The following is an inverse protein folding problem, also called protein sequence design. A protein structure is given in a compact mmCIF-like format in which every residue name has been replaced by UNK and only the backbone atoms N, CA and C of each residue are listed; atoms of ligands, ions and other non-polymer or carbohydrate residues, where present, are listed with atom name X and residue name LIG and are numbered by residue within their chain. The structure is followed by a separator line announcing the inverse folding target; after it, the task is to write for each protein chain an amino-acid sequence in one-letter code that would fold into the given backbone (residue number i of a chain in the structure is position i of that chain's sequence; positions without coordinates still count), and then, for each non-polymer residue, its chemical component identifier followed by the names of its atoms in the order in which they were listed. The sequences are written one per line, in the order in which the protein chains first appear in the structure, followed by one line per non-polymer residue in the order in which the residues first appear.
data_IF_780438464307
#
_entry.id   IF_780438464307
#
_cell.length_a   1.000
_cell.length_b   1.000
_cell.length_c   1.000
_cell.angle_alpha   90.00
_cell.angle_beta   90.00
_cell.angle_gamma   90.00
#
_symmetry.space_group_name_H-M   'P 1'
#
loop_
_entity.id
_entity.type
_entity.pdbx_description
1 polymer ?
#
# COMPACT_ATOMS: atom_id res chain seq x y z
N UNK A 1 13.12 -7.19 -3.13
CA UNK A 1 12.66 -5.52 -3.03
C UNK A 1 11.50 -6.36 -3.24
N UNK A 2 10.84 -7.53 -4.40
CA UNK A 2 9.28 -7.88 -4.65
C UNK A 2 8.35 -8.34 -3.25
N UNK A 3 9.40 -8.99 -2.77
CA UNK A 3 8.63 -9.92 -1.16
C UNK A 3 8.15 -8.85 -0.52
N UNK A 4 9.44 -7.73 -0.05
CA UNK A 4 8.90 -6.71 0.81
C UNK A 4 7.66 -5.77 0.16
N UNK A 5 7.94 -5.49 -0.77
CA UNK A 5 6.58 -4.64 -1.67
C UNK A 5 5.23 -5.38 -1.07
N UNK A 6 5.23 -6.79 -1.68
CA UNK A 6 3.72 -7.48 -1.26
C UNK A 6 3.50 -7.73 0.46
N UNK A 7 4.33 -7.97 1.00
CA UNK A 7 4.62 -7.84 2.93
C UNK A 7 3.89 -6.67 3.64
N UNK A 8 4.33 -5.44 2.52
CA UNK A 8 3.96 -4.37 3.22
C UNK A 8 2.84 -4.07 2.47
N UNK A 9 1.63 -4.67 1.38
CA UNK A 9 0.35 -4.13 1.17
C UNK A 9 -0.49 -5.42 1.79
N UNK A 10 0.62 -6.62 2.13
CA UNK A 10 -0.57 -7.64 2.74
C UNK A 10 -0.99 -6.99 4.47
N UNK A 11 0.18 -6.21 5.20
CA UNK A 11 -0.20 -5.48 6.01
C UNK A 11 -0.88 -4.26 6.38
N UNK A 12 -1.42 -3.74 5.03
CA UNK A 12 -2.37 -2.78 5.09
C UNK A 12 -3.61 -3.59 4.90
N UNK A 13 -3.66 -4.69 4.15
CA UNK A 13 -4.69 -5.62 3.64
C UNK A 13 -5.75 -4.53 3.57
N UNK A 14 -5.30 -3.50 2.44
CA UNK A 14 -6.46 -2.89 1.92
C UNK A 14 -7.64 -4.15 1.00
N UNK A 15 -9.00 -3.65 1.07
CA UNK A 15 -10.37 -4.52 0.27
C UNK A 15 -10.10 -3.67 -0.81
N UNK A 16 -10.52 -4.74 -1.65
CA UNK A 16 -10.90 -3.78 -3.13
C UNK A 16 -12.83 -2.99 -2.63
N UNK A 17 -12.64 -1.41 -3.77
CA UNK A 17 -13.78 -0.83 -3.14
C UNK A 17 -13.50 0.20 -1.62
N UNK A 18 -12.86 -0.47 -1.21
CA UNK A 18 -12.30 0.07 0.05
C UNK A 18 -12.25 1.67 0.53
N UNK A 19 -11.29 1.59 -0.53
CA UNK A 19 -10.93 3.29 -0.74
C UNK A 19 -11.60 3.95 -1.62
N UNK A 20 -12.86 3.54 -2.28
CA UNK A 20 -13.78 4.46 -2.65
C UNK A 20 -14.80 4.58 -1.58
N UNK A 21 -15.05 3.81 -0.48
CA UNK A 21 -16.04 4.16 0.92
C UNK A 21 -15.33 4.89 1.73
N UNK A 22 -14.08 4.60 2.11
CA UNK A 22 -13.30 5.95 2.92
C UNK A 22 -13.21 7.31 1.99
N UNK A 23 -13.20 7.42 0.79
CA UNK A 23 -12.96 8.83 0.49
C UNK A 23 -14.39 9.37 0.55
N UNK A 24 -15.41 8.21 0.34
CA UNK A 24 -17.03 8.74 -0.05
C UNK A 24 -17.45 9.31 1.85
N UNK A 25 -17.49 8.18 2.84
CA UNK A 25 -17.53 8.89 4.09
C UNK A 25 -16.30 10.22 4.63
N UNK A 26 -15.36 10.08 4.13
CA UNK A 26 -14.04 10.87 4.59
C UNK A 26 -14.61 12.67 4.13
N UNK A 27 -15.12 12.89 2.73
CA UNK A 27 -16.11 13.71 2.25
C UNK A 27 -17.30 14.03 3.37
N UNK A 28 -17.89 13.03 3.72
CA UNK A 28 -18.96 13.24 4.70
C UNK A 28 -18.51 14.21 5.90
N UNK A 29 -17.97 13.50 6.39
CA UNK A 29 -17.80 13.85 7.87
C UNK A 29 -16.61 15.24 7.59
N UNK A 30 -16.04 15.42 6.81
CA UNK A 30 -15.42 16.11 6.81
C UNK A 30 -15.89 17.22 6.78
N UNK A 31 -17.31 17.99 6.00
CA UNK A 31 -18.15 18.52 6.03
C UNK A 31 -18.97 19.25 7.22
N UNK A 32 -19.20 17.41 7.97
CA UNK A 32 -19.51 17.20 9.21
C UNK A 32 -18.54 18.33 9.96
N UNK A 33 -17.49 18.21 10.33
CA UNK A 33 -16.11 19.21 10.99
C UNK A 33 -16.10 20.53 10.61
N UNK A 34 -16.73 20.84 9.29
CA UNK A 34 -16.42 22.28 8.48
C UNK A 34 -17.52 22.88 9.41
N UNK A 35 -18.39 22.27 9.01
CA UNK A 35 -19.56 22.64 10.33
C UNK A 35 -19.72 22.71 11.44
N UNK A 36 -19.22 22.09 12.87
CA UNK A 36 -19.11 22.31 13.58
C UNK A 36 -18.18 23.72 13.76
N UNK A 37 -16.78 23.45 13.36
CA UNK A 37 -15.96 24.30 13.55
C UNK A 37 -16.80 25.89 12.69
N UNK A 38 -17.09 26.12 11.82
CA UNK A 38 -17.98 27.22 11.77
C UNK A 38 -19.12 27.65 12.68
N UNK A 39 -19.70 26.80 13.20
CA UNK A 39 -20.76 26.98 14.12
C UNK A 39 -20.26 27.78 15.56
N UNK A 40 -19.27 27.10 15.95
CA UNK A 40 -18.02 27.28 17.02
C UNK A 40 -17.99 28.55 16.67
N UNK A 41 -17.04 29.08 15.67
CA UNK A 41 -16.77 30.26 15.43
C UNK A 41 -18.19 31.49 15.39
N UNK A 42 -18.93 30.92 14.67
CA UNK A 42 -20.11 31.70 14.79
C UNK A 42 -20.61 32.06 16.24
N UNK A 43 -21.05 30.85 17.19
CA UNK A 43 -21.25 31.45 18.74
C UNK A 43 -20.12 32.34 19.14
N UNK A 44 -19.06 32.14 18.89
CA UNK A 44 -17.90 32.84 20.08
C UNK A 44 -17.95 34.43 19.18
N UNK A 45 -18.58 34.52 17.64
CA UNK A 45 -18.37 36.27 17.09
C UNK A 45 -20.10 36.56 17.96
N UNK A 46 -20.84 35.92 17.91
CA UNK A 46 -22.29 36.11 18.40
C UNK A 46 -22.47 36.22 20.14
N UNK A 47 -21.71 35.34 20.88
CA UNK A 47 -21.93 35.44 22.15
C UNK A 47 -21.22 35.35 23.17
N UNK A 48 -19.96 34.43 22.88
CA UNK A 48 -19.16 33.59 23.83
C UNK A 48 -17.78 34.54 23.80
N UNK A 49 -17.22 35.19 22.94
CA UNK A 49 -16.34 35.99 22.52
C UNK A 49 -15.63 37.36 23.81
N UNK A 50 -14.84 36.77 24.59
CA UNK A 50 -14.61 37.74 25.85
C UNK A 50 -14.53 39.08 25.79
N UNK A 51 -13.57 39.44 24.78
CA UNK A 51 -13.09 40.40 24.44
C UNK A 51 -14.13 41.51 23.98
N UNK A 52 -15.02 41.21 22.87
CA UNK A 52 -15.98 41.62 22.33
C UNK A 52 -16.66 40.60 21.32
N UNK A 53 -18.13 40.54 21.35
CA UNK A 53 -19.14 39.84 20.72
C UNK A 53 -20.45 40.48 20.30
N UNK A 54 -21.21 40.35 19.11
CA UNK A 54 -21.89 41.05 18.92
C UNK A 54 -22.95 41.24 19.89
N UNK A 55 -23.65 40.43 20.49
CA UNK A 55 -23.94 40.38 21.92
C UNK A 55 -24.11 41.73 22.95
N UNK A 56 -22.63 41.98 22.94
CA UNK A 56 -22.59 42.67 24.13
C UNK A 56 -22.56 44.14 23.55
N UNK A 57 -21.51 44.49 22.00
CA UNK A 57 -21.72 45.54 21.87
C UNK A 57 -23.10 46.17 21.50
N UNK A 58 -24.09 44.97 20.97
CA UNK A 58 -25.06 46.05 20.78
C UNK A 58 -26.07 46.37 22.04
N UNK A 59 -26.17 45.06 23.32
CA UNK A 59 -26.65 45.67 24.80
C UNK A 59 -25.73 47.14 25.06
N UNK A 60 -24.36 47.73 24.92
CA UNK A 60 -23.66 48.73 24.81
C UNK A 60 -24.18 50.12 24.29
N UNK A 61 -24.77 49.39 23.14
CA UNK A 61 -25.24 50.18 21.96
C UNK A 61 -26.57 50.50 22.43
N UNK A 62 -27.60 49.81 23.18
CA UNK A 62 -28.61 49.79 23.55
C UNK A 62 -28.47 50.54 24.83
N UNK A 63 -27.86 50.55 25.62
CA UNK A 63 -27.48 51.36 26.96
C UNK A 63 -27.49 52.71 26.47
N UNK A 64 -26.71 52.89 25.42
CA UNK A 64 -26.26 54.52 25.26
C UNK A 64 -27.70 54.95 24.86
N UNK A 65 -28.28 54.57 23.58
CA UNK A 65 -29.77 54.76 23.00
C UNK A 65 -30.77 55.08 24.13
N UNK A 66 -30.63 54.10 25.32
CA UNK A 66 -31.43 54.36 26.66
C UNK A 66 -31.28 55.79 27.13
N UNK A 67 -29.72 56.02 27.27
CA UNK A 67 -29.74 57.39 28.20
C UNK A 67 -29.54 58.47 27.51
N UNK A 68 -30.11 58.55 26.18
CA UNK A 68 -29.94 60.03 25.14
C UNK A 68 -31.18 60.00 25.15
N UNK A 69 -32.28 59.12 24.73
CA UNK A 69 -33.51 59.21 24.71
C UNK A 69 -34.18 60.03 26.15
N UNK A 70 -33.38 60.76 26.86
CA UNK A 70 -33.51 61.69 27.78
C UNK A 70 -33.14 62.98 27.55
N UNK A 71 -32.45 62.82 26.31
CA UNK A 71 -31.86 64.59 25.70
C UNK A 71 -32.91 64.82 24.64
N UNK A 72 -33.17 63.53 23.44
CA UNK A 72 -33.96 63.59 22.40
C UNK A 72 -34.93 62.19 22.25
N UNK A 73 -36.47 62.72 22.88
CA UNK A 73 -37.68 61.64 22.14
C UNK A 73 -37.50 60.93 20.88
N UNK A 74 -36.84 61.41 19.91
CA UNK A 74 -37.30 60.58 18.60
C UNK A 74 -36.15 59.98 18.96
N UNK A 75 -35.05 59.52 19.36
CA UNK A 75 -34.29 58.71 19.84
C UNK A 75 -34.47 57.26 20.25
N UNK A 76 -35.74 57.09 21.04
CA UNK A 76 -36.68 56.27 21.63
C UNK A 76 -36.66 55.05 20.40
N UNK A 77 -37.60 55.54 18.95
CA UNK A 77 -37.05 54.66 17.61
C UNK A 77 -35.90 53.73 17.82
N UNK A 78 -34.97 54.40 17.48
CA UNK A 78 -33.60 54.14 17.21
C UNK A 78 -32.82 52.81 18.53
N UNK A 79 -33.46 53.44 19.65
CA UNK A 79 -33.33 52.42 20.77
C UNK A 79 -34.31 50.92 21.15
N UNK A 80 -35.56 51.38 20.24
CA UNK A 80 -36.38 49.94 20.23
C UNK A 80 -35.78 49.38 18.98
N UNK A 81 -35.66 49.76 17.96
CA UNK A 81 -34.69 48.95 16.76
C UNK A 81 -33.75 48.07 17.27
N UNK A 82 -32.77 48.89 18.11
CA UNK A 82 -31.37 48.09 18.39
C UNK A 82 -31.60 47.07 19.11
N UNK A 83 -32.74 46.97 20.20
CA UNK A 83 -33.17 45.96 20.86
C UNK A 83 -34.14 45.03 19.94
N UNK A 84 -34.59 44.96 19.14
CA UNK A 84 -35.00 43.85 18.00
C UNK A 84 -34.23 43.28 17.54
N UNK A 85 -32.92 43.87 17.27
CA UNK A 85 -31.46 43.54 16.52
C UNK A 85 -30.67 42.50 17.95
N UNK A 86 -30.98 43.13 19.25
CA UNK A 86 -30.76 42.20 19.91
C UNK A 86 -30.92 40.67 20.55
N UNK A 87 -32.65 41.17 20.00
CA UNK A 87 -33.14 39.91 20.74
C UNK A 87 -32.84 38.72 19.59
N UNK A 88 -32.95 39.37 18.47
CA UNK A 88 -32.75 38.33 17.33
C UNK A 88 -31.26 37.69 16.82
N UNK A 89 -30.05 38.82 17.72
CA UNK A 89 -28.66 38.21 17.52
C UNK A 89 -29.28 36.85 18.54
N UNK A 90 -29.53 37.14 19.79
CA UNK A 90 -29.97 36.28 20.86
C UNK A 90 -30.38 35.05 20.85
N UNK A 91 -31.69 34.67 19.89
CA UNK A 91 -32.34 34.04 19.19
C UNK A 91 -31.10 32.89 17.93
N UNK A 92 -30.48 34.04 16.97
CA UNK A 92 -29.87 33.40 16.27
C UNK A 92 -28.49 32.54 16.81
N UNK A 93 -28.24 32.85 17.98
CA UNK A 93 -27.05 32.00 18.50
C UNK A 93 -27.83 30.80 19.11
N UNK A 94 -28.94 30.59 19.87
CA UNK A 94 -29.45 29.78 20.50
C UNK A 94 -29.66 29.07 19.49
N UNK A 95 -30.22 29.18 18.55
CA UNK A 95 -31.09 28.03 17.52
C UNK A 95 -29.27 27.38 16.81
N UNK A 96 -28.25 28.36 16.11
CA UNK A 96 -26.97 27.32 16.33
C UNK A 96 -26.15 27.05 17.08
N UNK A 97 -26.86 27.23 18.45
CA UNK A 97 -25.95 26.11 19.69
C UNK A 97 -26.83 25.08 19.27
N UNK A 98 -28.66 24.89 19.27
CA UNK A 98 -28.76 23.64 18.96
C UNK A 98 -28.88 22.88 17.82
N UNK A 99 -28.43 24.06 16.71
CA UNK A 99 -27.65 22.84 15.53
C UNK A 99 -26.67 22.05 15.69
N UNK A 100 -25.95 23.23 16.91
CA UNK A 100 -24.43 22.26 16.56
C UNK A 100 -24.27 21.04 17.61
N UNK A 101 -25.64 21.08 18.80
CA UNK A 101 -25.70 19.72 19.65
C UNK A 101 -26.16 18.67 19.04
N UNK A 102 -27.11 18.80 17.31
CA UNK A 102 -27.20 17.90 16.89
C UNK A 102 -26.58 17.05 15.68
N UNK A 103 -25.10 18.24 15.40
CA UNK A 103 -24.32 17.44 14.52
C UNK A 103 -23.20 16.16 15.28
N UNK A 104 -23.90 14.68 15.42
CA UNK A 104 -23.20 13.80 15.77
C UNK A 104 -22.00 13.41 14.96
N UNK A 105 -20.91 14.29 15.25
CA UNK A 105 -19.76 13.58 14.84
C UNK A 105 -19.32 13.09 15.92
N UNK A 106 -18.19 11.47 15.67
CA UNK A 106 -17.99 11.04 15.92
C UNK A 106 -16.28 10.87 15.89
N UNK A 107 -15.32 12.11 16.38
CA UNK A 107 -14.18 12.37 16.38
C UNK A 107 -12.81 11.46 16.33
N UNK A 108 -12.89 10.41 17.35
CA UNK A 108 -12.27 9.36 17.22
C UNK A 108 -12.59 8.18 15.46
N UNK A 109 -13.62 7.99 15.82
CA UNK A 109 -14.41 7.29 14.06
C UNK A 109 -13.17 8.39 13.16
N UNK A 110 -13.42 9.70 12.77
CA UNK A 110 -12.90 10.48 11.64
C UNK A 110 -11.76 10.84 11.88
N UNK A 111 -10.45 10.77 13.27
CA UNK A 111 -9.44 10.30 12.94
C UNK A 111 -8.59 9.01 12.54
N UNK A 112 -9.63 7.42 13.10
CA UNK A 112 -9.22 6.46 12.38
C UNK A 112 -9.47 6.04 10.58
N UNK A 113 -10.31 7.18 10.78
CA UNK A 113 -10.53 7.28 8.73
C UNK A 113 -9.65 8.23 8.11
N UNK A 114 -8.78 9.26 8.04
CA UNK A 114 -8.30 9.91 7.92
C UNK A 114 -6.97 9.27 8.14
N UNK A 115 -6.52 8.50 9.21
CA UNK A 115 -4.94 7.63 9.03
C UNK A 115 -4.97 6.54 7.77
N UNK A 116 -6.36 6.05 7.84
CA UNK A 116 -6.35 5.41 7.12
C UNK A 116 -6.34 5.40 5.16
N UNK A 117 -6.99 6.24 5.53
CA UNK A 117 -6.89 7.06 4.12
C UNK A 117 -5.17 7.74 3.85
N UNK A 118 -4.79 8.17 4.81
CA UNK A 118 -3.59 8.93 4.45
C UNK A 118 -2.36 7.66 4.32
N UNK A 119 -2.90 6.46 5.11
CA UNK A 119 -1.77 5.29 4.62
C UNK A 119 -2.06 4.52 3.06
N UNK A 120 -3.02 4.35 2.83
CA UNK A 120 -3.62 4.46 1.47
C UNK A 120 -3.24 5.20 0.44
N UNK A 121 -3.17 6.59 0.53
CA UNK A 121 -2.28 7.34 -0.37
C UNK A 121 -1.02 7.14 -0.36
N UNK A 122 0.05 6.91 1.22
CA UNK A 122 1.29 7.04 1.33
C UNK A 122 1.60 5.43 0.37
N UNK A 123 0.99 4.48 0.32
CA UNK A 123 1.23 3.36 0.03
C UNK A 123 1.15 3.54 -1.80
N UNK A 124 0.02 3.77 -2.31
CA UNK A 124 -0.02 4.68 -3.18
C UNK A 124 1.07 4.99 -4.62
N UNK A 125 1.52 6.30 -3.51
CA UNK A 125 2.37 6.88 -3.80
C UNK A 125 4.11 5.98 -3.97
N UNK A 126 4.26 5.61 -2.90
CA UNK A 126 5.67 4.56 -2.63
C UNK A 126 5.37 3.24 -4.35
N UNK A 127 4.37 2.73 -4.52
CA UNK A 127 3.99 1.90 -5.81
C UNK A 127 3.62 2.36 -7.14
N UNK A 128 3.62 4.00 -7.49
CA UNK A 128 3.09 4.88 -8.10
C UNK A 128 1.84 4.30 -9.16
N UNK A 129 0.81 4.54 -8.02
CA UNK A 129 0.01 4.16 -8.75
C UNK A 129 -1.50 5.09 -7.99
N UNK A 130 -2.47 5.25 -8.77
CA UNK A 130 -3.50 5.35 -7.78
C UNK A 130 -4.38 4.57 -6.71
N UNK A 131 -4.71 5.28 -5.52
CA UNK A 131 -5.01 4.21 -4.39
C UNK A 131 -5.90 3.72 -4.82
N UNK A 132 -6.75 4.01 -5.94
CA UNK A 132 -7.95 2.78 -5.94
C UNK A 132 -7.56 1.80 -6.90
N UNK A 133 -6.44 2.10 -7.91
CA UNK A 133 -5.53 0.48 -8.05
C UNK A 133 -4.78 0.05 -7.54
N UNK A 134 -4.54 0.42 -6.44
CA UNK A 134 -3.27 -0.12 -5.16
C UNK A 134 -4.08 -1.47 -5.20
N UNK A 135 -4.96 -2.30 -4.45
CA UNK A 135 -5.33 -3.79 -4.01
C UNK A 135 -5.24 -4.47 -6.31
N UNK A 136 -5.47 -3.89 -7.08
CA UNK A 136 -5.30 -4.49 -8.30
C UNK A 136 -3.36 -4.85 -8.41
N UNK A 137 -2.87 -4.01 -8.30
CA UNK A 137 -1.47 -3.71 -8.39
C UNK A 137 -1.41 -4.65 -7.56
N UNK A 138 -1.39 -4.49 -5.75
CA UNK A 138 -0.93 -6.16 -4.81
C UNK A 138 -1.22 -6.88 -5.65
N UNK A 139 -2.43 -6.96 -6.15
CA UNK A 139 -3.13 -8.73 -6.93
C UNK A 139 -1.57 -8.92 -7.44
N UNK A 140 -1.27 -8.14 -9.00
CA UNK A 140 -0.45 -8.35 -9.55
C UNK A 140 1.19 -8.75 -9.43
N UNK A 141 1.81 -8.10 -8.19
CA UNK A 141 3.01 -8.23 -7.28
C UNK A 141 2.93 -9.57 -6.97
N UNK A 142 1.69 -10.45 -6.66
CA UNK A 142 1.84 -11.40 -5.75
C UNK A 142 1.56 -12.97 -6.83
N UNK A 143 1.23 -12.03 -7.84
CA UNK A 143 1.47 -13.29 -8.99
C UNK A 143 2.68 -13.04 -9.77
N UNK A 144 3.19 -11.83 -9.77
CA UNK A 144 4.46 -11.92 -10.10
C UNK A 144 5.74 -12.24 -9.20
N UNK A 145 5.43 -12.54 -7.59
CA UNK A 145 6.19 -13.49 -6.88
C UNK A 145 6.14 -14.99 -6.91
N UNK A 146 4.64 -15.05 -6.84
CA UNK A 146 4.74 -16.92 -6.94
C UNK A 146 5.35 -17.50 -8.62
N UNK A 147 5.11 -16.61 -9.09
CA UNK A 147 5.81 -16.94 -10.93
C UNK A 147 7.47 -17.36 -10.37
N UNK A 148 8.35 -16.13 -9.59
CA UNK A 148 9.70 -16.48 -9.64
C UNK A 148 9.69 -17.90 -8.72
N UNK A 149 9.24 -17.87 -7.49
CA UNK A 149 9.02 -19.07 -6.74
C UNK A 149 8.63 -20.09 -7.47
N UNK A 150 8.08 -20.34 -8.28
CA UNK A 150 7.55 -21.75 -9.01
C UNK A 150 8.90 -21.18 -9.69
N UNK A 151 9.45 -20.60 -10.82
CA UNK A 151 10.63 -20.97 -11.32
C UNK A 151 11.89 -21.14 -10.95
N UNK A 152 12.25 -21.02 -10.00
CA UNK A 152 13.32 -21.47 -8.55
C UNK A 152 12.85 -22.89 -8.51
N UNK A 153 11.49 -23.29 -8.06
CA UNK A 153 11.70 -24.82 -8.07
C UNK A 153 12.00 -25.83 -9.11
N UNK A 154 11.30 -24.86 -10.28
CA UNK A 154 11.47 -25.83 -11.63
C UNK A 154 13.38 -26.03 -12.18
N UNK A 155 13.84 -24.55 -11.75
CA UNK A 155 15.27 -24.53 -11.86
C UNK A 155 16.38 -26.01 -11.23
N UNK A 156 15.46 -25.85 -9.56
CA UNK A 156 16.16 -27.09 -8.93
C UNK A 156 16.45 -28.05 -9.20
N UNK A 157 15.02 -28.86 -9.74
CA UNK A 157 14.66 -29.87 -10.11
C UNK A 157 15.27 -30.28 -11.72
N UNK A 158 15.62 -29.58 -12.67
CA UNK A 158 16.18 -29.37 -13.43
C UNK A 158 17.37 -29.52 -13.35
N UNK A 159 17.66 -29.15 -12.25
CA UNK A 159 19.55 -29.32 -11.60
C UNK A 159 20.01 -30.59 -11.07
N UNK A 160 18.92 -31.35 -10.13
CA UNK A 160 18.45 -32.71 -10.06
C UNK A 160 18.48 -33.30 -11.24
N UNK A 161 18.31 -33.22 -12.24
CA UNK A 161 18.08 -34.73 -13.17
C UNK A 161 19.13 -34.08 -14.32
N UNK A 162 19.35 -33.39 -14.42
CA UNK A 162 20.82 -32.97 -14.82
C UNK A 162 22.03 -33.59 -14.34
N UNK A 163 22.57 -33.73 -13.20
CA UNK A 163 23.43 -34.73 -12.37
C UNK A 163 23.10 -36.00 -12.39
N UNK A 164 21.85 -36.45 -12.29
CA UNK A 164 21.56 -37.77 -12.08
C UNK A 164 21.79 -38.05 -13.98
N UNK A 165 21.19 -37.39 -15.59
CA UNK A 165 21.53 -37.76 -16.51
C UNK A 165 22.89 -37.93 -16.39
N UNK A 166 23.76 -36.87 -15.83
CA UNK A 166 25.43 -37.02 -16.16
C UNK A 166 26.24 -37.95 -15.69
N UNK A 167 25.04 -38.53 -14.31
CA UNK A 167 25.91 -39.79 -13.39
C UNK A 167 25.33 -41.36 -14.02
N UNK A 168 24.24 -41.21 -14.75
CA UNK A 168 24.06 -42.48 -16.00
C UNK A 168 24.83 -42.18 -17.06
N UNK A 169 24.77 -41.07 -17.71
CA UNK A 169 25.92 -40.74 -18.74
C UNK A 169 27.64 -41.72 -18.51
N UNK A 170 28.27 -41.14 -17.63
CA UNK A 170 29.72 -41.41 -16.88
C UNK A 170 29.65 -42.90 -16.51
N UNK A 171 28.92 -43.06 -15.58
CA UNK A 171 28.21 -44.74 -15.64
C UNK A 171 28.66 -45.77 -16.63
N UNK A 172 27.33 -45.08 -18.33
CA UNK A 172 27.97 -46.47 -19.47
C UNK A 172 28.94 -45.87 -19.79
N UNK A 173 29.13 -44.81 -19.89
CA UNK A 173 30.57 -44.20 -20.54
C UNK A 173 32.02 -45.33 -20.29
N UNK A 174 31.92 -45.13 -18.75
CA UNK A 174 33.06 -46.49 -17.62
C UNK A 174 32.85 -47.86 -18.04
N UNK A 175 31.49 -48.13 -18.56
CA UNK A 175 31.36 -49.65 -19.15
C UNK A 175 31.58 -49.50 -20.33
N UNK A 176 31.83 -49.21 -21.32
CA UNK A 176 31.89 -48.68 -22.73
C UNK A 176 33.59 -48.95 -22.94
N UNK A 177 33.68 -47.93 -22.09
CA UNK A 177 35.71 -47.86 -22.11
C UNK A 177 36.42 -49.11 -21.77
N UNK A 178 35.75 -49.84 -20.12
CA UNK A 178 36.39 -50.85 -19.91
C UNK A 178 35.95 -51.65 -21.04
N UNK A 179 35.03 -52.15 -21.44
CA UNK A 179 34.94 -53.36 -22.64
C UNK A 179 35.48 -53.28 -23.66
N UNK A 180 35.72 -51.67 -24.42
CA UNK A 180 36.54 -51.41 -25.35
C UNK A 180 38.27 -51.60 -25.38
N UNK A 181 38.69 -51.73 -23.51
CA UNK A 181 39.82 -51.92 -23.27
C UNK A 181 40.32 -53.09 -22.97
N UNK A 182 39.34 -54.16 -22.98
CA UNK A 182 39.23 -55.22 -22.92
C UNK A 182 39.33 -56.15 -24.30
N UNK A 183 38.41 -55.46 -25.05
CA UNK A 183 38.89 -56.03 -26.22
C UNK A 183 39.51 -55.46 -27.24
N UNK A 184 40.40 -54.21 -27.17
CA UNK A 184 41.85 -53.97 -27.37
C UNK A 184 43.30 -54.77 -27.39
N UNK A 185 42.54 -55.47 -26.26
CA UNK A 185 44.29 -56.34 -25.24
C UNK A 185 43.94 -57.48 -26.06
N UNK A 186 42.65 -58.11 -26.19
CA UNK A 186 42.59 -59.11 -27.08
C UNK A 186 43.38 -58.86 -28.35
N UNK A 187 42.69 -58.31 -29.32
CA UNK A 187 43.17 -57.84 -30.67
C UNK A 187 44.44 -57.37 -30.79
N UNK A 188 45.23 -57.08 -29.71
CA UNK A 188 46.41 -56.44 -29.66
C UNK A 188 47.42 -57.82 -29.79
N UNK A 189 46.90 -59.18 -28.84
CA UNK A 189 47.44 -60.28 -29.14
C UNK A 189 47.86 -61.03 -29.92
N UNK A 190 46.19 -61.09 -30.57
CA UNK A 190 45.81 -61.92 -31.82
C UNK A 190 46.45 -61.01 -33.42
N UNK A 191 46.81 -60.09 -33.68
CA UNK A 191 47.72 -59.23 -34.50
C UNK A 191 48.54 -59.98 -34.22
N UNK A 192 49.21 -59.28 -32.80
CA UNK A 192 50.85 -59.61 -32.32
C UNK A 192 51.20 -61.21 -33.26
N UNK A 193 50.87 -61.98 -32.30
CA UNK A 193 50.90 -63.47 -33.10
C UNK A 193 50.72 -63.53 -34.36
N UNK A 194 49.77 -63.05 -35.32
CA UNK A 194 50.11 -63.05 -36.98
C UNK A 194 51.17 -62.81 -37.58
N UNK A 195 51.62 -61.35 -37.10
CA UNK A 195 52.98 -60.65 -37.36
C UNK A 195 53.85 -61.89 -37.07
N UNK A 196 54.00 -62.31 -36.19
CA UNK A 196 55.16 -63.02 -35.44
C UNK A 196 55.72 -64.44 -36.64
N UNK A 197 54.11 -64.62 -36.88
CA UNK A 197 53.85 -66.12 -38.18
C UNK A 197 54.73 -65.55 -39.16
N UNK A 198 54.16 -64.32 -39.52
CA UNK A 198 54.70 -63.86 -40.93
C UNK A 198 56.10 -63.05 -41.20
N UNK A 199 57.23 -64.19 -40.46
CA UNK A 199 58.72 -63.74 -40.14
C UNK A 199 58.96 -62.17 -39.66
N UNK A 200 58.39 -62.02 -38.73
CA UNK A 200 58.66 -60.82 -37.85
C UNK A 200 58.28 -61.17 -36.46
N UNK A 201 59.64 -61.89 -35.82
CA UNK A 201 59.61 -62.95 -34.32
C UNK A 201 59.34 -61.33 -33.46
N UNK A 202 60.17 -60.30 -33.22
CA UNK A 202 59.97 -59.70 -32.49
C UNK A 202 59.38 -58.52 -32.50
N UNK A 203 58.20 -58.43 -33.62
CA UNK A 203 57.25 -57.75 -34.30
C UNK A 203 56.05 -57.25 -32.66
N UNK A 204 55.90 -56.51 -32.18
CA UNK A 204 54.86 -56.41 -31.41
C UNK A 204 53.80 -55.22 -32.04
N UNK A 205 52.20 -55.29 -31.74
CA UNK A 205 50.66 -54.47 -31.73
C UNK A 205 50.45 -53.96 -30.95
N UNK A 206 50.14 -52.83 -30.89
CA UNK A 206 49.54 -52.41 -29.45
C UNK A 206 48.29 -51.19 -29.95
N UNK A 207 46.75 -51.52 -29.07
CA UNK A 207 46.13 -50.30 -29.48
C UNK A 207 46.06 -49.52 -27.81
N UNK A 208 45.66 -48.16 -28.08
CA UNK A 208 45.41 -47.83 -27.13
C UNK A 208 44.64 -47.16 -26.92
N UNK A 209 43.50 -47.04 -25.92
CA UNK A 209 42.13 -46.68 -25.62
C UNK A 209 41.93 -45.58 -24.52
N UNK A 210 41.40 -44.52 -25.39
CA UNK A 210 41.58 -42.98 -24.47
C UNK A 210 40.10 -43.65 -23.78
N UNK A 211 39.46 -42.51 -22.47
CA UNK A 211 38.83 -42.79 -21.64
C UNK A 211 37.74 -42.03 -22.63
N UNK A 212 36.12 -42.04 -22.91
CA UNK A 212 35.16 -41.57 -23.43
C UNK A 212 34.61 -40.84 -22.44
#
# INVERSE_FOLDING_TARGET
LLQYQVEELDEFALQPGEFDEIEAEHKRLANGSALIENCQQGLYLLSEGEDANVESLLNKAVMLADELKDYDPELEIIGNMLNEALISVQESAAELQRYQSHLELDPEHFAQLEQRMSQAMQLARKHIVSPQELVAHHTKLKQELDAIDGDNSKLEGIEQELEASRQAYIAQAQKLSLSRSRYAKELDKLVTQSIKELNMPKGKFTIDVNFC
#
